data_IF_982894254511
#
_entry.id   IF_982894254511
#
_cell.length_a   1.000
_cell.length_b   1.000
_cell.length_c   1.000
_cell.angle_alpha   90.00
_cell.angle_beta   90.00
_cell.angle_gamma   90.00
#
_symmetry.space_group_name_H-M   'P 1'
#
loop_
_entity.id
_entity.type
_entity.pdbx_description
1 polymer ?
#
# COMPACT_ATOMS: atom_id res chain seq x y z
N UNK A 1 21.38 -12.10 -11.41
CA UNK A 1 20.14 -12.24 -10.37
C UNK A 1 19.14 -11.79 -10.84
N UNK A 2 18.08 -12.05 -11.31
CA UNK A 2 16.49 -11.39 -11.70
C UNK A 2 15.61 -10.73 -10.58
N UNK A 3 15.88 -9.82 -10.31
CA UNK A 3 14.88 -8.78 -9.69
C UNK A 3 13.46 -8.92 -10.15
N UNK A 4 12.90 -9.88 -9.18
CA UNK A 4 11.66 -9.83 -9.90
C UNK A 4 11.11 -8.39 -10.01
N UNK A 5 10.42 -8.01 -11.07
CA UNK A 5 10.15 -6.92 -11.26
C UNK A 5 8.64 -6.69 -10.11
N UNK A 6 8.98 -5.38 -9.30
CA UNK A 6 7.50 -5.58 -8.28
C UNK A 6 6.55 -4.58 -9.12
N UNK A 7 6.17 -5.21 -10.39
CA UNK A 7 4.91 -3.85 -10.45
C UNK A 7 3.47 -3.78 -9.65
N UNK A 8 3.35 -2.57 -9.76
CA UNK A 8 1.51 -2.40 -9.30
C UNK A 8 0.47 -2.29 -9.85
N UNK A 9 -0.48 -2.63 -9.83
CA UNK A 9 -1.76 -2.41 -11.24
C UNK A 9 -2.82 -1.64 -10.54
N UNK A 10 -3.62 -1.12 -11.09
CA UNK A 10 -5.30 -0.64 -10.44
C UNK A 10 -5.69 -1.72 -9.57
N UNK A 11 -6.36 -1.48 -8.77
CA UNK A 11 -7.19 -2.63 -8.31
C UNK A 11 -6.02 -3.37 -6.85
N UNK A 12 -5.02 -3.32 -7.33
CA UNK A 12 -4.03 -4.51 -5.93
C UNK A 12 -3.84 -3.42 -4.94
N UNK A 13 -4.20 -5.10 -4.00
CA UNK A 13 -4.66 -3.94 -2.69
C UNK A 13 -3.01 -4.49 -1.97
N UNK A 14 -2.33 -3.29 -1.29
CA UNK A 14 -0.83 -3.46 -0.55
C UNK A 14 -0.89 -3.22 0.60
N UNK A 15 0.03 -3.88 1.30
CA UNK A 15 0.03 -3.12 2.69
C UNK A 15 1.26 -2.73 3.01
N UNK A 16 1.60 -1.62 3.95
CA UNK A 16 2.39 -0.68 3.99
C UNK A 16 3.64 -1.43 5.56
N UNK A 17 4.69 -1.25 5.60
CA UNK A 17 5.33 -2.27 6.79
C UNK A 17 5.25 -1.91 7.92
N UNK A 18 4.11 -0.73 8.57
CA UNK A 18 3.55 -0.90 9.87
C UNK A 18 2.33 -0.94 10.03
N UNK A 19 2.03 -2.03 9.05
CA UNK A 19 0.52 -3.29 9.17
C UNK A 19 1.52 -3.78 10.67
N UNK A 20 2.46 -4.23 10.29
CA UNK A 20 3.27 -5.23 11.57
C UNK A 20 2.94 -5.11 13.00
N UNK A 21 2.74 -3.40 13.12
CA UNK A 21 2.99 -3.20 14.23
C UNK A 21 1.09 -2.53 14.97
N UNK A 22 0.27 -3.01 14.10
CA UNK A 22 -1.10 -2.81 14.45
C UNK A 22 -1.89 -4.22 14.65
N UNK A 23 -3.17 -4.28 15.21
CA UNK A 23 -4.22 -5.59 15.21
C UNK A 23 -4.18 -5.99 13.52
N UNK A 24 -3.86 -7.03 13.47
CA UNK A 24 -4.18 -7.89 12.42
C UNK A 24 -5.36 -8.22 11.69
N UNK A 25 -6.42 -7.86 12.74
CA UNK A 25 -7.80 -8.10 11.99
C UNK A 25 -8.46 -6.86 11.74
N UNK A 26 -7.86 -5.43 11.76
CA UNK A 26 -7.90 -4.16 11.21
C UNK A 26 -7.55 -4.09 9.77
N UNK A 27 -7.87 -3.51 8.91
CA UNK A 27 -7.68 -2.96 7.99
C UNK A 27 -6.88 -1.67 7.64
N UNK A 28 -6.04 -1.21 9.09
CA UNK A 28 -5.02 -0.15 8.89
C UNK A 28 -3.55 -0.54 8.48
N UNK A 29 -3.06 0.67 7.77
CA UNK A 29 -2.00 0.60 6.68
C UNK A 29 -2.32 -0.40 5.72
N UNK A 30 -3.44 -1.10 5.11
CA UNK A 30 -3.83 -1.26 3.78
C UNK A 30 -4.43 -0.20 3.01
N UNK A 31 -3.83 -0.45 1.62
CA UNK A 31 -4.30 0.07 0.60
C UNK A 31 -4.74 -0.36 -0.88
N UNK A 32 -5.89 0.49 -1.29
CA UNK A 32 -5.68 0.33 -3.23
C UNK A 32 -4.96 1.13 -3.97
N UNK A 33 -4.15 0.25 -5.34
CA UNK A 33 -3.60 1.02 -5.73
C UNK A 33 -4.69 1.65 -6.80
N UNK A 34 -4.86 2.87 -7.27
CA UNK A 34 -5.45 3.75 -8.10
C UNK A 34 -4.51 3.81 -9.30
N UNK A 35 -2.80 4.23 -9.42
CA UNK A 35 -2.32 4.26 -10.44
C UNK A 35 -1.26 4.75 -10.15
N UNK A 36 -0.19 4.79 -11.32
CA UNK A 36 1.11 6.05 -11.45
C UNK A 36 0.53 7.51 -12.04
N UNK A 37 0.63 8.49 -11.88
CA UNK A 37 0.56 9.91 -12.61
C UNK A 37 2.02 10.41 -12.30
N UNK A 38 1.83 11.35 -13.57
CA UNK A 38 3.06 12.33 -13.91
C UNK A 38 2.54 13.62 -12.83
N UNK A 39 3.88 14.12 -12.17
CA UNK A 39 3.39 14.74 -11.33
C UNK A 39 3.84 16.14 -12.53
N UNK A 40 3.16 16.79 -12.47
CA UNK A 40 2.99 18.01 -13.76
C UNK A 40 3.70 19.30 -13.78
N UNK A 41 4.30 19.50 -12.87
CA UNK A 41 5.85 20.83 -12.40
C UNK A 41 7.40 20.12 -12.63
N UNK A 42 7.56 18.58 -12.30
CA UNK A 42 8.76 18.24 -12.34
C UNK A 42 9.24 17.16 -13.21
N UNK A 43 7.55 16.20 -13.68
CA UNK A 43 7.84 15.34 -14.57
C UNK A 43 7.83 14.01 -14.19
N UNK A 44 8.20 13.74 -12.44
CA UNK A 44 8.22 13.00 -11.66
C UNK A 44 7.32 11.75 -11.51
N UNK A 45 7.54 10.17 -11.26
CA UNK A 45 6.43 9.27 -11.61
C UNK A 45 6.26 9.53 -10.10
N UNK A 46 4.41 9.37 -9.65
CA UNK A 46 3.60 9.78 -8.87
C UNK A 46 3.26 8.34 -8.06
N UNK A 47 3.05 7.84 -7.19
CA UNK A 47 2.10 6.56 -7.14
C UNK A 47 0.99 6.60 -6.33
N UNK A 48 -0.54 6.87 -7.02
CA UNK A 48 -1.86 7.45 -6.21
C UNK A 48 -2.48 5.91 -5.57
N UNK A 49 -2.73 5.88 -4.76
CA UNK A 49 -3.40 4.92 -3.86
C UNK A 49 -4.39 5.36 -2.91
N UNK A 50 -5.34 4.64 -2.10
CA UNK A 50 -6.43 4.68 -1.25
C UNK A 50 -6.16 3.61 0.01
N UNK A 51 -6.45 4.93 1.09
CA UNK A 51 -6.16 3.74 2.34
C UNK A 51 -7.81 3.26 2.44
N UNK A 52 -7.36 2.11 2.93
CA UNK A 52 -8.57 1.05 2.97
C UNK A 52 -9.10 0.68 4.51
N UNK A 53 -9.12 2.11 4.77
CA UNK A 53 -9.13 2.09 6.56
C UNK A 53 -9.62 3.70 6.69
N UNK A 54 -10.26 4.39 8.00
CA UNK A 54 -10.53 5.16 8.47
C UNK A 54 -11.52 5.90 7.72
N UNK A 55 -11.47 7.08 7.15
CA UNK A 55 -12.33 8.08 6.31
C UNK A 55 -11.82 7.87 4.76
N UNK A 56 -11.01 6.53 4.57
CA UNK A 56 -10.84 6.12 2.79
C UNK A 56 -9.85 7.65 2.08
N UNK A 57 -9.00 8.22 2.81
CA UNK A 57 -8.22 8.99 2.37
C UNK A 57 -7.30 8.55 1.23
N UNK A 58 -7.35 9.48 0.15
CA UNK A 58 -6.63 9.52 -1.48
C UNK A 58 -5.43 9.93 -0.69
N UNK A 59 -4.27 8.95 -1.30
CA UNK A 59 -2.98 9.76 -1.26
C UNK A 59 -1.53 9.37 -2.35
N UNK A 60 -1.21 10.46 -2.71
CA UNK A 60 -0.01 10.49 -3.64
C UNK A 60 1.24 10.59 -3.11
N UNK A 61 2.50 10.05 -3.64
CA UNK A 61 3.91 9.83 -3.03
C UNK A 61 4.59 10.15 -4.27
N UNK A 62 5.67 10.30 -4.16
CA UNK A 62 6.76 10.35 -5.43
C UNK A 62 7.08 8.51 -5.53
N UNK A 63 7.19 7.82 -6.66
CA UNK A 63 7.22 6.44 -6.95
C UNK A 63 8.26 5.90 -5.99
N UNK A 64 9.64 6.35 -5.68
CA UNK A 64 10.67 5.99 -5.84
C UNK A 64 10.64 5.40 -4.11
N UNK A 65 10.18 6.77 -3.85
CA UNK A 65 9.57 6.30 -1.75
C UNK A 65 8.67 5.48 -1.91
N UNK A 66 7.71 5.38 -2.76
CA UNK A 66 6.78 4.08 -2.51
C UNK A 66 7.37 2.67 -2.50
N UNK A 67 8.31 2.77 -4.16
CA UNK A 67 9.26 1.63 -4.01
C UNK A 67 10.47 1.20 -3.11
N UNK A 68 10.44 2.05 -2.30
CA UNK A 68 11.78 1.92 -1.88
C UNK A 68 11.77 0.52 -0.59
N UNK A 69 13.12 0.77 -0.06
CA UNK A 69 13.48 -0.44 0.84
C UNK A 69 12.88 0.21 2.57
N UNK A 70 12.14 -0.50 3.54
CA UNK A 70 12.38 -0.10 4.95
C UNK A 70 13.59 0.17 5.36
N UNK A 71 13.46 1.47 6.20
CA UNK A 71 14.84 1.64 6.87
C UNK A 71 15.09 1.03 8.05
N UNK A 72 15.82 -0.28 8.00
CA UNK A 72 16.05 -1.76 8.86
C UNK A 72 16.81 -0.93 10.52
N UNK A 73 17.52 0.36 10.12
CA UNK A 73 18.11 0.44 11.10
C UNK A 73 17.27 1.77 11.92
N UNK A 74 16.15 2.21 11.59
CA UNK A 74 14.75 3.02 12.54
C UNK A 74 14.10 1.80 12.60
N UNK A 75 13.62 0.33 12.10
CA UNK A 75 12.65 -0.09 12.26
C UNK A 75 13.06 -2.32 12.37
N UNK A 76 14.10 -2.21 13.40
CA UNK A 76 15.21 -3.71 13.01
C UNK A 76 13.96 -4.43 12.96
N UNK A 77 12.68 -4.41 13.92
CA UNK A 77 11.67 -5.36 14.26
C UNK A 77 10.91 -5.90 12.69
N UNK A 78 10.63 -5.27 11.83
CA UNK A 78 9.84 -5.10 10.67
C UNK A 78 10.46 -6.07 10.14
N UNK A 79 9.70 -7.55 9.56
CA UNK A 79 10.35 -8.86 8.98
C UNK A 79 10.04 -7.91 6.94
N UNK A 80 8.82 -7.04 6.90
CA UNK A 80 9.14 -6.31 5.15
C UNK A 80 9.78 -6.34 4.88
N UNK A 81 10.65 -6.47 3.99
CA UNK A 81 11.36 -5.76 3.61
C UNK A 81 11.33 -4.74 2.55
N UNK A 82 10.22 -3.77 1.76
CA UNK A 82 9.53 -2.91 0.78
C UNK A 82 8.20 -2.26 2.04
N UNK A 83 8.56 -1.08 1.55
CA UNK A 83 7.33 -0.22 2.30
C UNK A 83 6.60 -0.47 1.98
N UNK A 84 5.85 -1.05 0.66
CA UNK A 84 4.68 -1.25 0.40
C UNK A 84 4.82 -2.84 -0.29
N UNK A 85 4.31 -3.68 0.07
CA UNK A 85 3.92 -4.85 -0.54
C UNK A 85 2.69 -5.57 -1.26
N UNK A 86 2.53 -6.09 -1.72
CA UNK A 86 0.98 -6.75 -2.22
C UNK A 86 0.67 -7.43 -1.33
N UNK A 87 -0.70 -7.54 -0.79
CA UNK A 87 -1.61 -8.37 0.18
C UNK A 87 -2.64 -8.78 -0.52
N UNK A 88 -2.35 -10.33 -0.38
CA UNK A 88 -3.77 -11.03 -0.56
C UNK A 88 -4.63 -11.07 0.51
N UNK A 89 -5.81 -10.57 0.39
CA UNK A 89 -7.24 -10.16 1.10
C UNK A 89 -7.80 -11.63 1.18
N UNK A 90 -7.77 -12.29 1.90
CA UNK A 90 -9.25 -13.12 2.37
C UNK A 90 -10.81 -12.66 1.83
N UNK A 91 -11.88 -13.06 1.73
CA UNK A 91 -12.90 -12.98 1.52
C UNK A 91 -13.49 -12.47 2.69
N UNK A 92 -13.63 -12.68 3.79
CA UNK A 92 -14.19 -12.62 4.98
C UNK A 92 -13.39 -10.78 5.56
N UNK A 93 -11.89 -10.23 4.87
CA UNK A 93 -11.43 -9.24 5.21
C UNK A 93 -11.77 -8.48 4.13
N UNK A 94 -12.04 -8.49 2.77
CA UNK A 94 -12.59 -8.01 1.61
C UNK A 94 -14.12 -7.56 2.22
N UNK A 95 -14.96 -8.55 2.54
CA UNK A 95 -16.77 -8.28 2.98
C UNK A 95 -16.54 -7.44 3.69
N UNK A 96 -15.35 -7.48 5.00
CA UNK A 96 -15.34 -6.39 6.09
C UNK A 96 -14.70 -5.17 5.52
N UNK A 97 -13.94 -4.69 4.84
CA UNK A 97 -13.93 -3.60 4.54
C UNK A 97 -14.84 -3.22 3.16
N UNK A 98 -15.32 -3.69 2.36
CA UNK A 98 -16.64 -3.11 1.34
C UNK A 98 -18.18 -3.00 2.42
N UNK A 99 -17.98 -3.29 3.54
CA UNK A 99 -19.45 -3.04 4.21
C UNK A 99 -18.90 -2.26 5.05
N UNK A 100 -17.48 -2.17 6.08
CA UNK A 100 -17.37 -0.76 6.65
C UNK A 100 -17.43 0.35 5.96
N UNK A 101 -16.47 0.26 4.88
CA UNK A 101 -15.60 1.70 4.29
C UNK A 101 -16.25 2.02 2.96
N UNK A 102 -17.74 1.32 2.92
CA UNK A 102 -18.18 1.14 1.21
C UNK A 102 -17.27 1.33 -0.01
N UNK A 103 -16.00 0.80 -0.31
CA UNK A 103 -15.03 0.81 -1.39
C UNK A 103 -15.20 -0.34 -1.89
N UNK A 104 -15.10 -0.34 -3.11
CA UNK A 104 -14.73 -1.59 -3.96
C UNK A 104 -13.50 -1.77 -3.93
N UNK A 105 -13.53 -3.43 -3.87
CA UNK A 105 -12.31 -4.08 -3.62
C UNK A 105 -12.50 -5.41 -4.41
#
# INVERSE_FOLDING_TARGET
METKKRDFNPGDVVKHFKRETVDQNSSTYLYKIIGIATHTETREPMMVYQALYGDCQLYVRPYEMFMGKVDEQKYPDIKQKYRFEKSKLSEKEKEMIRNTYRVEI
#
